data_IF_513296041900
#
_entry.id   IF_513296041900
#
_cell.length_a   1.000
_cell.length_b   1.000
_cell.length_c   1.000
_cell.angle_alpha   90.00
_cell.angle_beta   90.00
_cell.angle_gamma   90.00
#
_symmetry.space_group_name_H-M   'P 1'
#
loop_
_entity.id
_entity.type
_entity.pdbx_description
1 polymer ?
#
# COMPACT_ATOMS: atom_id res chain seq x y z
N UNK A 1 -49.88 6.13 -31.16
CA UNK A 1 -48.92 5.45 -30.90
C UNK A 1 -48.51 7.74 -30.29
N UNK A 2 -48.24 8.61 -30.89
CA UNK A 2 -47.68 9.70 -29.99
C UNK A 2 -48.64 11.05 -28.86
N UNK A 3 -49.99 10.83 -30.03
CA UNK A 3 -50.70 11.66 -28.67
C UNK A 3 -51.20 10.52 -28.14
N UNK A 4 -51.73 9.35 -28.12
CA UNK A 4 -51.15 8.26 -26.76
C UNK A 4 -50.46 8.73 -25.89
N UNK A 5 -48.92 8.81 -26.33
CA UNK A 5 -48.21 8.53 -25.23
C UNK A 5 -48.20 9.92 -24.48
N UNK A 6 -48.48 11.43 -25.29
CA UNK A 6 -48.89 12.40 -24.53
C UNK A 6 -49.96 12.41 -23.71
N UNK A 7 -50.97 11.80 -24.28
CA UNK A 7 -52.11 11.91 -22.78
C UNK A 7 -51.62 10.76 -21.97
N UNK A 8 -51.24 9.60 -21.88
CA UNK A 8 -50.89 8.85 -21.01
C UNK A 8 -49.89 9.32 -19.88
N UNK A 9 -48.51 10.18 -20.77
CA UNK A 9 -47.68 11.31 -20.35
C UNK A 9 -48.24 12.49 -19.00
N UNK A 10 -50.22 12.65 -19.88
CA UNK A 10 -50.32 13.83 -18.89
C UNK A 10 -50.37 15.08 -19.45
N UNK A 11 -49.41 15.41 -20.37
CA UNK A 11 -48.90 16.45 -21.08
C UNK A 11 -49.68 17.28 -22.12
N UNK A 12 -50.82 16.33 -22.62
CA UNK A 12 -51.54 17.00 -23.66
C UNK A 12 -53.43 16.82 -22.26
N UNK A 13 -54.18 17.39 -23.16
CA UNK A 13 -55.71 16.40 -22.84
C UNK A 13 -56.73 17.22 -24.05
N UNK A 14 -57.61 16.66 -24.67
CA UNK A 14 -58.87 16.52 -25.29
C UNK A 14 -59.18 18.32 -25.29
N UNK A 15 -59.34 18.75 -26.09
CA UNK A 15 -59.52 20.45 -26.03
C UNK A 15 -60.92 20.37 -27.00
N UNK A 16 -61.97 21.23 -26.29
CA UNK A 16 -63.15 21.86 -26.98
C UNK A 16 -62.47 23.41 -28.00
N UNK A 17 -61.23 24.39 -27.57
CA UNK A 17 -61.08 24.81 -27.89
C UNK A 17 -61.57 25.81 -29.62
N UNK A 18 -61.16 27.06 -29.48
CA UNK A 18 -61.83 27.76 -30.74
C UNK A 18 -60.39 27.48 -31.78
N UNK A 19 -59.29 27.35 -31.37
CA UNK A 19 -58.12 27.46 -32.06
C UNK A 19 -57.76 25.44 -32.37
N UNK A 20 -56.98 25.35 -33.14
CA UNK A 20 -56.71 24.54 -34.26
C UNK A 20 -55.34 24.25 -35.17
N UNK A 21 -54.20 24.61 -34.58
CA UNK A 21 -53.08 24.52 -35.29
C UNK A 21 -53.18 22.83 -35.77
N UNK A 22 -52.38 22.73 -37.40
CA UNK A 22 -52.24 21.45 -38.00
C UNK A 22 -51.15 21.11 -37.15
N UNK A 23 -50.90 19.59 -37.37
CA UNK A 23 -49.68 18.85 -37.12
C UNK A 23 -48.95 19.08 -38.44
N UNK A 24 -47.87 18.55 -38.57
CA UNK A 24 -46.65 18.29 -39.14
C UNK A 24 -46.19 17.59 -38.90
N UNK A 25 -45.49 16.32 -39.60
CA UNK A 25 -44.22 15.55 -39.56
C UNK A 25 -42.88 15.83 -39.97
N UNK A 26 -41.92 15.97 -39.36
CA UNK A 26 -40.29 16.50 -39.51
C UNK A 26 -39.47 14.81 -38.77
N UNK A 27 -38.58 14.80 -40.02
CA UNK A 27 -37.84 13.27 -39.87
C UNK A 27 -36.72 13.68 -38.96
N UNK A 28 -36.28 13.20 -37.76
CA UNK A 28 -34.92 13.42 -37.38
C UNK A 28 -34.01 12.56 -38.27
N UNK A 29 -32.90 13.00 -37.69
CA UNK A 29 -31.35 12.51 -38.08
C UNK A 29 -31.13 11.29 -38.01
N UNK A 30 -32.11 10.43 -36.94
CA UNK A 30 -32.30 8.70 -36.94
C UNK A 30 -33.12 8.37 -37.86
N UNK A 31 -33.74 9.11 -38.54
CA UNK A 31 -34.80 8.50 -39.34
C UNK A 31 -36.45 9.01 -38.89
N UNK A 32 -36.66 8.79 -37.80
CA UNK A 32 -37.69 8.66 -36.93
C UNK A 32 -38.79 9.94 -37.26
N UNK A 33 -39.96 9.89 -37.69
CA UNK A 33 -40.54 10.74 -37.12
C UNK A 33 -41.28 11.55 -36.07
N UNK A 34 -40.65 13.13 -35.77
CA UNK A 34 -41.40 14.05 -35.39
C UNK A 34 -42.32 14.73 -35.09
N UNK A 35 -42.97 14.76 -34.45
CA UNK A 35 -44.90 15.41 -34.72
C UNK A 35 -44.14 17.01 -34.38
N UNK A 36 -44.96 17.86 -35.04
CA UNK A 36 -44.35 19.15 -34.67
C UNK A 36 -45.56 19.76 -34.90
N UNK A 37 -46.29 20.72 -34.40
CA UNK A 37 -47.41 21.88 -34.31
C UNK A 37 -47.35 22.95 -35.09
N UNK A 38 -47.72 23.12 -36.23
CA UNK A 38 -47.73 24.54 -36.85
C UNK A 38 -48.72 25.62 -36.10
N UNK A 39 -47.67 26.60 -35.25
CA UNK A 39 -48.09 27.60 -34.62
C UNK A 39 -47.88 28.91 -35.31
N UNK A 40 -47.15 28.80 -36.88
CA UNK A 40 -47.44 29.85 -37.06
C UNK A 40 -48.46 31.30 -37.24
N UNK A 41 -49.20 30.97 -37.54
CA UNK A 41 -50.59 31.77 -37.29
C UNK A 41 -51.22 32.05 -35.35
N UNK A 42 -50.65 31.62 -34.61
CA UNK A 42 -50.90 31.91 -33.02
C UNK A 42 -49.36 32.95 -33.31
N UNK A 43 -48.41 32.34 -33.77
CA UNK A 43 -47.36 32.95 -33.02
C UNK A 43 -47.46 34.61 -33.99
N UNK A 44 -47.99 35.20 -34.72
CA UNK A 44 -48.27 36.11 -35.48
C UNK A 44 -49.33 37.13 -34.46
N UNK A 45 -50.22 36.63 -33.61
CA UNK A 45 -50.81 37.17 -32.65
C UNK A 45 -50.12 36.98 -31.44
N UNK A 46 -49.28 36.71 -30.98
CA UNK A 46 -48.54 36.14 -29.67
C UNK A 46 -47.81 37.46 -29.46
N UNK A 47 -48.06 38.55 -28.18
CA UNK A 47 -46.79 39.46 -28.14
C UNK A 47 -45.28 39.15 -27.67
N UNK A 48 -44.41 39.11 -28.37
CA UNK A 48 -42.99 38.57 -28.14
C UNK A 48 -42.67 38.79 -26.77
N UNK A 49 -42.34 37.79 -26.56
CA UNK A 49 -41.32 38.18 -25.33
C UNK A 49 -39.70 38.56 -25.50
N UNK A 50 -39.34 39.82 -24.94
CA UNK A 50 -38.31 40.50 -24.92
C UNK A 50 -37.04 39.96 -24.17
N UNK A 51 -36.81 38.82 -23.81
CA UNK A 51 -35.91 38.19 -22.36
C UNK A 51 -34.71 38.40 -23.44
N UNK A 52 -33.82 38.55 -22.79
CA UNK A 52 -32.21 38.78 -23.83
C UNK A 52 -31.26 37.59 -23.47
N UNK A 53 -31.60 36.78 -24.15
CA UNK A 53 -30.72 35.30 -24.69
C UNK A 53 -29.28 36.06 -24.79
N UNK A 54 -28.50 35.40 -23.98
CA UNK A 54 -26.92 35.70 -23.69
C UNK A 54 -26.31 35.76 -25.31
N UNK A 55 -25.38 36.48 -25.67
CA UNK A 55 -24.57 35.97 -26.74
C UNK A 55 -23.81 34.70 -26.66
N UNK A 56 -23.29 34.12 -27.59
CA UNK A 56 -22.42 32.72 -27.52
C UNK A 56 -21.00 33.38 -27.05
N UNK A 57 -20.40 34.64 -27.98
CA UNK A 57 -19.02 34.72 -27.62
C UNK A 57 -19.05 35.32 -25.74
N UNK A 58 -20.17 36.31 -25.36
CA UNK A 58 -19.74 36.57 -23.63
C UNK A 58 -19.99 35.00 -22.96
N UNK A 59 -20.31 34.11 -23.41
CA UNK A 59 -20.48 32.44 -22.78
C UNK A 59 -19.11 31.92 -22.68
N UNK A 60 -18.30 32.13 -24.21
CA UNK A 60 -17.33 31.75 -24.10
C UNK A 60 -16.13 32.23 -23.49
N UNK A 61 -16.37 33.53 -23.33
CA UNK A 61 -15.10 34.64 -22.75
C UNK A 61 -15.38 33.98 -21.15
N UNK A 62 -16.21 33.83 -20.35
CA UNK A 62 -17.07 32.68 -19.25
C UNK A 62 -16.19 31.70 -18.98
N UNK A 63 -15.90 31.07 -19.94
CA UNK A 63 -14.88 29.63 -20.10
C UNK A 63 -13.54 29.76 -19.80
N UNK A 64 -12.77 31.04 -19.63
CA UNK A 64 -11.38 31.42 -19.79
C UNK A 64 -10.91 30.73 -19.07
N UNK A 65 -9.86 29.83 -19.04
CA UNK A 65 -9.20 29.17 -17.59
C UNK A 65 -9.50 27.90 -17.25
N UNK A 66 -10.90 27.50 -17.71
CA UNK A 66 -11.33 26.29 -17.05
C UNK A 66 -10.74 25.09 -18.14
N UNK A 67 -10.61 24.22 -17.49
CA UNK A 67 -9.63 22.88 -18.24
C UNK A 67 -10.83 22.03 -18.42
N UNK A 68 -11.61 21.58 -17.08
CA UNK A 68 -12.75 20.63 -17.18
C UNK A 68 -14.06 21.48 -17.53
N UNK A 69 -14.66 20.25 -18.05
CA UNK A 69 -16.18 20.58 -18.88
C UNK A 69 -17.50 19.94 -18.94
N UNK A 70 -18.52 19.70 -17.89
CA UNK A 70 -19.47 18.70 -18.09
C UNK A 70 -21.12 19.41 -18.96
N UNK A 71 -21.54 18.78 -19.86
CA UNK A 71 -22.66 19.16 -20.20
C UNK A 71 -23.95 18.35 -19.72
N UNK A 72 -24.72 19.13 -19.25
CA UNK A 72 -26.26 18.71 -18.80
C UNK A 72 -26.91 18.58 -20.05
N UNK A 73 -27.47 17.69 -20.43
CA UNK A 73 -28.85 17.84 -21.54
C UNK A 73 -29.99 17.24 -20.51
N UNK A 74 -30.87 18.56 -20.92
CA UNK A 74 -32.52 18.27 -20.05
C UNK A 74 -33.18 17.55 -21.08
N UNK A 75 -33.78 16.40 -20.57
CA UNK A 75 -34.77 15.56 -20.99
C UNK A 75 -35.81 16.39 -21.33
N UNK A 76 -36.57 16.11 -23.08
CA UNK A 76 -37.58 17.17 -23.37
C UNK A 76 -37.69 18.08 -22.40
N UNK A 77 -36.79 19.38 -22.40
CA UNK A 77 -36.54 20.51 -21.62
C UNK A 77 -37.83 21.62 -21.64
N UNK A 78 -38.59 21.65 -22.87
CA UNK A 78 -40.12 22.35 -23.01
C UNK A 78 -41.01 22.04 -22.15
N UNK A 79 -41.20 20.86 -22.38
CA UNK A 79 -42.39 19.97 -21.66
C UNK A 79 -41.93 20.23 -20.03
N UNK A 80 -41.58 20.35 -19.29
CA UNK A 80 -40.89 20.80 -17.87
C UNK A 80 -41.81 21.70 -17.37
N UNK A 81 -41.69 22.89 -18.10
CA UNK A 81 -42.42 23.85 -18.06
C UNK A 81 -44.39 24.24 -18.17
N UNK A 82 -44.69 24.38 -16.90
CA UNK A 82 -46.19 24.49 -17.48
C UNK A 82 -46.40 25.37 -18.33
N UNK A 83 -47.77 25.54 -18.62
CA UNK A 83 -48.34 26.19 -19.73
C UNK A 83 -49.41 27.27 -18.90
N UNK A 84 -49.18 28.67 -18.59
CA UNK A 84 -50.44 29.53 -17.90
C UNK A 84 -51.78 28.59 -18.20
N UNK A 85 -52.50 28.74 -17.69
CA UNK A 85 -54.04 28.36 -17.01
C UNK A 85 -55.01 28.89 -18.28
N UNK A 86 -54.81 30.40 -18.62
CA UNK A 86 -55.77 31.63 -19.25
C UNK A 86 -54.74 31.10 -21.09
N UNK A 87 -53.65 30.13 -20.43
CA UNK A 87 -52.72 30.44 -22.30
C UNK A 87 -52.91 28.99 -22.82
N UNK A 88 -53.22 27.86 -21.85
CA UNK A 88 -53.29 26.24 -22.55
C UNK A 88 -54.46 26.06 -23.89
N UNK A 89 -55.45 26.77 -23.50
CA UNK A 89 -56.43 26.61 -25.30
C UNK A 89 -55.78 27.43 -26.28
N UNK A 90 -54.92 28.17 -26.39
CA UNK A 90 -54.49 28.50 -27.52
C UNK A 90 -53.19 27.55 -27.86
N UNK A 91 -52.67 26.63 -27.44
CA UNK A 91 -52.20 25.39 -27.67
C UNK A 91 -52.57 24.21 -28.36
N UNK A 92 -53.96 24.56 -28.57
CA UNK A 92 -55.10 23.44 -29.52
C UNK A 92 -55.02 23.38 -30.59
N UNK A 93 -54.11 22.25 -31.05
CA UNK A 93 -54.22 21.32 -32.53
C UNK A 93 -55.11 20.19 -32.64
N UNK A 94 -55.19 20.02 -33.91
CA UNK A 94 -56.02 19.19 -33.99
C UNK A 94 -55.41 17.92 -35.34
N UNK A 95 -55.73 16.65 -34.94
CA UNK A 95 -55.21 15.36 -35.87
C UNK A 95 -56.89 14.65 -36.14
N UNK A 96 -56.57 13.72 -37.34
CA UNK A 96 -57.83 13.02 -37.46
C UNK A 96 -58.62 12.58 -36.60
N UNK A 97 -58.23 12.31 -35.03
CA UNK A 97 -58.37 11.82 -33.93
C UNK A 97 -59.05 12.56 -33.08
N UNK A 98 -59.15 13.37 -33.32
CA UNK A 98 -59.68 14.97 -32.36
C UNK A 98 -58.56 15.73 -32.42
N UNK A 99 -59.13 16.82 -31.83
CA UNK A 99 -58.38 18.09 -31.16
C UNK A 99 -57.97 18.07 -29.67
N UNK A 100 -56.62 18.59 -29.48
CA UNK A 100 -55.80 18.13 -28.15
C UNK A 100 -54.92 19.74 -27.81
N UNK A 101 -55.32 20.16 -26.55
CA UNK A 101 -54.20 21.25 -26.22
C UNK A 101 -53.26 20.65 -25.06
N UNK A 102 -52.35 21.61 -25.51
CA UNK A 102 -50.93 20.74 -24.42
C UNK A 102 -50.58 21.85 -22.88
N UNK A 103 -50.62 20.97 -22.09
CA UNK A 103 -50.36 21.34 -20.60
C UNK A 103 -49.14 21.65 -20.17
N UNK A 104 -48.06 21.85 -20.89
CA UNK A 104 -46.88 21.86 -20.75
C UNK A 104 -46.54 22.59 -22.27
N UNK A 105 -45.17 23.40 -21.85
CA UNK A 105 -44.76 24.15 -23.41
C UNK A 105 -44.68 23.51 -24.51
N UNK A 106 -45.17 23.43 -25.65
CA UNK A 106 -44.91 23.10 -26.43
C UNK A 106 -43.59 23.50 -27.37
N UNK A 107 -42.78 22.68 -28.76
CA UNK A 107 -41.93 23.32 -29.42
C UNK A 107 -42.95 24.06 -30.21
N UNK A 108 -42.23 25.01 -30.81
CA UNK A 108 -42.94 25.93 -31.46
C UNK A 108 -43.27 27.45 -31.58
N UNK A 109 -43.42 27.14 -30.26
CA UNK A 109 -44.35 28.66 -29.53
C UNK A 109 -43.06 30.01 -29.92
N UNK A 110 -43.25 31.05 -29.89
CA UNK A 110 -42.37 31.77 -30.00
C UNK A 110 -41.86 32.75 -28.85
N UNK A 111 -42.25 32.75 -28.01
CA UNK A 111 -41.95 33.14 -26.46
C UNK A 111 -41.74 31.90 -25.92
N UNK A 112 -41.47 30.31 -26.29
CA UNK A 112 -40.93 29.19 -25.42
C UNK A 112 -39.41 29.46 -25.19
N UNK A 113 -38.42 30.09 -26.73
CA UNK A 113 -36.64 30.40 -26.24
C UNK A 113 -36.52 30.86 -25.20
N UNK A 114 -37.65 31.97 -25.06
CA UNK A 114 -37.54 33.02 -23.76
C UNK A 114 -37.75 32.91 -22.88
N UNK A 115 -39.11 31.90 -22.75
CA UNK A 115 -39.22 31.57 -21.59
C UNK A 115 -38.56 30.82 -20.84
N UNK A 116 -37.87 29.86 -21.42
CA UNK A 116 -36.98 28.72 -20.74
C UNK A 116 -35.57 28.91 -20.70
N UNK A 117 -34.95 30.06 -21.25
CA UNK A 117 -33.87 30.58 -20.58
C UNK A 117 -34.03 31.15 -19.68
N UNK A 118 -35.07 32.46 -19.11
CA UNK A 118 -35.69 32.74 -17.68
C UNK A 118 -35.64 31.74 -16.53
N UNK A 119 -36.13 30.60 -17.05
CA UNK A 119 -37.01 30.08 -16.21
C UNK A 119 -35.13 29.60 -15.40
N UNK A 120 -34.23 29.05 -16.93
CA UNK A 120 -32.87 27.95 -16.33
C UNK A 120 -31.78 29.24 -15.57
N UNK A 121 -32.28 30.45 -16.05
CA UNK A 121 -31.28 31.52 -15.21
C UNK A 121 -32.02 31.67 -13.67
N UNK A 122 -33.27 31.54 -13.44
CA UNK A 122 -33.51 31.77 -12.25
C UNK A 122 -33.23 30.57 -11.40
N UNK A 123 -33.37 29.80 -12.34
CA UNK A 123 -33.20 27.94 -11.43
C UNK A 123 -31.51 28.15 -10.96
N UNK A 124 -30.42 28.23 -11.85
CA UNK A 124 -29.67 28.18 -11.87
C UNK A 124 -28.83 29.52 -11.09
N UNK A 125 -28.93 31.01 -10.73
CA UNK A 125 -28.77 32.13 -10.64
C UNK A 125 -27.63 31.72 -9.49
N UNK A 126 -27.80 31.05 -8.74
CA UNK A 126 -26.28 30.98 -7.81
C UNK A 126 -24.99 30.33 -8.25
N UNK A 127 -24.88 29.79 -9.32
CA UNK A 127 -23.92 29.05 -10.33
C UNK A 127 -23.56 29.97 -11.26
N UNK A 128 -24.68 30.62 -12.01
CA UNK A 128 -24.49 31.60 -13.19
C UNK A 128 -22.93 32.55 -13.25
N UNK A 129 -22.32 32.61 -14.36
CA UNK A 129 -20.85 33.26 -14.15
C UNK A 129 -20.10 32.90 -13.42
N UNK A 130 -20.70 32.06 -12.52
CA UNK A 130 -19.23 31.28 -11.56
C UNK A 130 -18.19 29.95 -12.25
N UNK A 131 -19.70 29.04 -12.53
CA UNK A 131 -19.30 27.71 -12.89
C UNK A 131 -19.92 27.08 -13.82
N UNK A 132 -21.24 27.90 -14.30
CA UNK A 132 -22.15 27.52 -15.20
C UNK A 132 -22.93 28.21 -16.08
N UNK A 133 -22.70 28.30 -16.83
CA UNK A 133 -23.24 28.87 -18.63
C UNK A 133 -24.09 28.18 -18.95
N UNK A 134 -25.55 28.91 -19.19
CA UNK A 134 -26.93 28.28 -19.69
C UNK A 134 -27.29 28.83 -21.46
N UNK A 135 -27.03 28.22 -22.05
CA UNK A 135 -27.74 28.35 -23.55
C UNK A 135 -28.82 27.60 -23.77
N UNK A 136 -30.24 28.08 -23.86
CA UNK A 136 -31.32 27.73 -23.71
C UNK A 136 -31.52 26.28 -23.39
N UNK A 137 -30.96 25.29 -24.18
CA UNK A 137 -31.09 23.50 -23.51
C UNK A 137 -30.07 22.91 -23.28
N UNK A 138 -28.74 23.79 -23.49
CA UNK A 138 -27.23 23.34 -23.37
C UNK A 138 -27.08 24.29 -21.79
N UNK A 139 -26.80 23.24 -21.17
CA UNK A 139 -26.04 23.63 -19.62
C UNK A 139 -24.51 23.19 -19.73
N UNK A 140 -23.83 24.04 -19.43
CA UNK A 140 -22.44 23.74 -19.22
C UNK A 140 -21.77 24.07 -17.98
N UNK A 141 -21.11 23.31 -17.35
CA UNK A 141 -20.51 23.62 -15.91
C UNK A 141 -19.22 23.12 -16.20
N UNK A 142 -18.41 24.16 -15.89
CA UNK A 142 -17.18 24.37 -16.36
C UNK A 142 -16.62 24.80 -14.55
N UNK A 143 -14.74 24.04 -14.82
CA UNK A 143 -13.95 24.55 -13.93
C UNK A 143 -12.53 24.27 -14.18
N UNK A 144 -11.31 24.85 -12.93
CA UNK A 144 -10.00 25.06 -13.69
C UNK A 144 -9.21 23.66 -13.87
N UNK A 145 -10.08 22.72 -13.01
CA UNK A 145 -9.06 21.38 -12.78
C UNK A 145 -9.91 20.67 -12.09
N UNK A 146 -9.64 19.35 -12.21
CA UNK A 146 -10.82 17.97 -11.95
C UNK A 146 -10.94 18.06 -10.62
N UNK A 147 -10.13 18.10 -9.94
CA UNK A 147 -10.33 18.72 -8.12
C UNK A 147 -11.76 19.45 -8.10
N UNK A 148 -11.32 20.70 -8.24
CA UNK A 148 -12.80 21.73 -8.13
C UNK A 148 -13.79 21.09 -9.17
N UNK A 149 -13.94 20.13 -9.95
CA UNK A 149 -14.82 19.70 -10.90
C UNK A 149 -15.80 19.25 -9.96
N UNK A 150 -15.51 17.99 -9.41
CA UNK A 150 -15.71 16.63 -9.20
C UNK A 150 -16.00 16.08 -7.43
N UNK A 151 -16.17 17.53 -6.66
CA UNK A 151 -17.16 17.13 -5.47
C UNK A 151 -15.96 15.83 -4.75
N UNK A 152 -15.09 15.60 -5.12
CA UNK A 152 -14.47 14.39 -4.82
C UNK A 152 -13.37 15.02 -3.38
N UNK A 153 -13.22 16.06 -3.16
CA UNK A 153 -12.85 16.82 -1.73
C UNK A 153 -13.51 16.59 -0.98
N UNK A 154 -15.11 17.14 -1.66
CA UNK A 154 -15.72 17.34 -0.41
C UNK A 154 -16.74 15.93 0.26
N UNK A 155 -16.21 14.61 -0.64
CA UNK A 155 -16.52 13.47 -0.69
C UNK A 155 -15.43 12.33 -0.18
N UNK A 156 -14.22 13.24 0.61
CA UNK A 156 -12.38 12.66 1.11
C UNK A 156 -11.88 13.47 1.55
N UNK A 157 -11.92 14.77 1.76
CA UNK A 157 -10.79 15.82 2.25
C UNK A 157 -11.60 16.52 3.44
N UNK A 158 -12.41 16.67 3.15
CA UNK A 158 -12.68 17.59 4.56
C UNK A 158 -13.24 16.62 5.43
N UNK A 159 -13.56 17.15 6.22
CA UNK A 159 -13.25 16.57 7.86
C UNK A 159 -14.04 15.59 8.56
N UNK A 160 -15.36 15.78 7.60
CA UNK A 160 -16.45 15.31 8.36
C UNK A 160 -16.85 13.74 6.75
N UNK A 161 -15.83 13.67 5.88
CA UNK A 161 -15.79 13.03 4.74
C UNK A 161 -14.47 11.74 5.25
N UNK A 162 -13.74 12.26 6.43
CA UNK A 162 -13.06 11.25 7.34
C UNK A 162 -11.88 10.28 6.50
N UNK A 163 -11.34 11.03 5.53
CA UNK A 163 -10.63 10.28 4.61
C UNK A 163 -10.34 8.72 3.97
N UNK A 164 -12.17 8.37 4.12
CA UNK A 164 -12.45 6.88 3.71
C UNK A 164 -11.27 6.41 2.30
N UNK A 165 -11.26 4.60 2.65
CA UNK A 165 -10.91 4.36 1.29
C UNK A 165 -12.01 4.72 0.18
N UNK A 166 -11.36 4.33 -1.00
CA UNK A 166 -12.34 4.58 -2.48
C UNK A 166 -13.59 3.62 -2.70
N UNK A 167 -13.79 2.37 -1.96
CA UNK A 167 -15.22 2.32 -2.33
C UNK A 167 -16.34 2.72 -1.59
N UNK A 168 -15.45 3.08 0.01
CA UNK A 168 -16.55 4.18 0.77
C UNK A 168 -17.04 5.76 0.20
N UNK A 169 -15.74 6.56 -0.51
CA UNK A 169 -16.02 7.58 -1.02
C UNK A 169 -16.72 7.45 -2.52
N UNK A 170 -16.79 6.45 -3.66
CA UNK A 170 -17.33 6.42 -4.54
C UNK A 170 -19.13 5.97 -3.81
N UNK A 171 -19.34 4.78 -2.92
CA UNK A 171 -20.60 4.96 -2.85
C UNK A 171 -21.07 6.17 -1.91
N UNK A 172 -20.41 7.13 -1.84
CA UNK A 172 -20.62 7.92 -1.30
C UNK A 172 -21.42 8.94 -2.52
N UNK A 173 -19.96 9.24 -3.35
CA UNK A 173 -20.49 9.98 -4.85
C UNK A 173 -21.82 9.50 -5.33
N UNK A 174 -21.42 8.66 -5.40
CA UNK A 174 -22.72 7.24 -6.12
C UNK A 174 -24.62 7.33 -5.22
N UNK A 175 -24.64 8.08 -4.67
CA UNK A 175 -25.73 8.60 -4.16
C UNK A 175 -26.69 9.61 -4.72
N UNK A 176 -25.92 10.36 -5.15
CA UNK A 176 -26.01 11.75 -6.22
C UNK A 176 -25.92 12.26 -7.48
N UNK A 177 -24.66 11.51 -7.75
CA UNK A 177 -23.71 11.65 -8.93
C UNK A 177 -23.47 10.34 -9.77
N UNK A 178 -23.32 10.38 -11.11
CA UNK A 178 -22.67 9.08 -12.24
C UNK A 178 -22.27 10.00 -12.95
N UNK A 179 -21.00 9.36 -13.59
CA UNK A 179 -20.21 10.02 -14.64
C UNK A 179 -19.19 8.30 -15.02
N UNK A 180 -18.83 8.28 -16.69
CA UNK A 180 -18.12 7.12 -16.87
C UNK A 180 -16.73 7.25 -15.99
N UNK A 181 -16.32 6.04 -16.26
CA UNK A 181 -14.80 5.63 -15.12
C UNK A 181 -14.75 6.51 -14.05
N UNK A 182 -16.01 6.77 -13.29
CA UNK A 182 -16.09 7.36 -11.68
C UNK A 182 -15.69 6.90 -11.20
N UNK A 183 -15.25 5.46 -10.69
CA UNK A 183 -14.98 4.53 -10.18
C UNK A 183 -13.30 4.64 -10.46
N UNK A 184 -13.13 4.60 -11.24
CA UNK A 184 -11.34 5.00 -11.80
C UNK A 184 -10.62 6.26 -11.11
N UNK A 185 -11.54 7.55 -11.49
CA UNK A 185 -10.93 8.88 -11.09
C UNK A 185 -11.30 8.52 -9.18
N UNK A 186 -12.61 8.00 -8.87
CA UNK A 186 -12.27 8.34 -7.35
C UNK A 186 -10.80 7.61 -6.88
N UNK A 187 -11.25 6.16 -7.54
CA UNK A 187 -9.62 5.20 -7.28
C UNK A 187 -8.07 6.24 -7.27
N UNK A 188 -8.39 6.48 -8.53
CA UNK A 188 -7.26 7.94 -8.57
C UNK A 188 -6.69 8.55 -7.80
N UNK A 189 -7.64 9.29 -6.98
CA UNK A 189 -7.92 10.80 -6.17
C UNK A 189 -7.86 10.64 -4.96
N UNK A 190 -8.10 9.24 -4.26
CA UNK A 190 -7.80 8.36 -3.13
C UNK A 190 -6.41 7.95 -2.70
N UNK A 191 -6.05 7.37 -3.85
CA UNK A 191 -4.97 6.92 -3.82
C UNK A 191 -3.73 7.96 -4.12
N UNK A 192 -3.81 9.20 -4.61
CA UNK A 192 -3.09 10.33 -4.57
C UNK A 192 -2.94 11.06 -3.40
N UNK A 193 -3.83 11.11 -2.31
CA UNK A 193 -4.20 11.83 -1.65
C UNK A 193 -2.93 11.84 -0.32
N UNK A 194 -2.40 12.69 0.12
CA UNK A 194 -1.15 13.03 0.30
C UNK A 194 -1.38 12.29 1.77
N UNK A 195 -2.01 12.72 2.67
CA UNK A 195 -2.78 12.66 4.09
C UNK A 195 -3.08 11.14 4.01
N UNK A 196 -3.55 11.00 3.13
CA UNK A 196 -3.88 9.42 3.11
C UNK A 196 -2.76 8.07 2.85
N UNK A 197 -1.82 8.71 2.35
CA UNK A 197 -0.55 8.09 1.99
C UNK A 197 0.70 8.12 3.14
N UNK A 198 0.55 9.62 3.82
CA UNK A 198 1.43 9.30 4.91
C UNK A 198 0.82 8.63 5.95
N UNK A 199 -0.26 8.40 6.46
CA UNK A 199 -1.52 8.14 7.41
C UNK A 199 -1.37 6.65 7.51
N UNK A 200 -2.13 5.91 6.13
CA UNK A 200 -2.64 4.18 6.08
C UNK A 200 -1.56 3.79 5.86
N UNK A 201 -1.58 2.59 6.44
CA UNK A 201 -0.10 1.09 6.03
C UNK A 201 -0.24 1.05 4.65
N UNK A 202 1.03 1.33 4.17
CA UNK A 202 0.68 0.69 2.81
C UNK A 202 0.30 -0.88 2.40
N UNK A 203 -0.44 -1.40 1.48
CA UNK A 203 -0.49 -2.55 1.32
C UNK A 203 0.23 -3.22 0.14
N UNK A 204 1.29 -2.61 -0.78
CA UNK A 204 2.47 -2.92 -1.39
C UNK A 204 3.03 -3.66 -1.08
N UNK A 205 3.66 -5.08 -1.92
CA UNK A 205 4.66 -6.21 -0.82
C UNK A 205 5.82 -5.27 -0.71
N UNK A 206 6.87 -5.86 -0.19
CA UNK A 206 8.02 -5.09 0.39
C UNK A 206 8.65 -5.34 -1.04
N UNK A 207 9.18 -3.84 -1.20
CA UNK A 207 10.62 -3.27 -1.93
C UNK A 207 11.51 -4.13 -1.94
N UNK A 208 12.21 -4.95 -3.03
CA UNK A 208 13.74 -5.24 -3.29
C UNK A 208 13.41 -7.01 -2.88
N UNK A 209 14.47 -7.66 -3.40
CA UNK A 209 14.73 -8.85 -3.44
C UNK A 209 15.41 -9.66 -2.11
N UNK A 210 15.69 -10.33 -1.73
CA UNK A 210 16.38 -11.21 -0.62
C UNK A 210 17.83 -11.05 -0.84
N UNK A 211 18.57 -10.14 -0.41
CA UNK A 211 20.33 -10.11 -0.32
C UNK A 211 20.47 -11.22 0.68
N UNK A 212 21.29 -12.40 0.26
CA UNK A 212 21.65 -13.26 1.72
C UNK A 212 22.97 -13.60 1.00
N UNK A 213 23.99 -13.18 2.63
CA UNK A 213 25.15 -13.56 2.43
C UNK A 213 25.67 -14.70 2.28
N UNK A 214 26.98 -14.60 1.33
CA UNK A 214 27.73 -16.36 1.08
C UNK A 214 27.86 -17.36 2.17
N UNK A 215 27.51 -17.99 1.75
CA UNK A 215 27.12 -19.52 2.75
C UNK A 215 28.79 -19.80 2.85
N UNK A 216 29.31 -20.23 3.70
CA UNK A 216 30.56 -20.62 4.80
C UNK A 216 30.75 -21.77 3.47
N UNK A 217 32.62 -21.94 3.31
CA UNK A 217 32.74 -23.25 2.90
C UNK A 217 33.14 -24.29 3.77
N UNK A 218 33.86 -23.82 5.09
CA UNK A 218 33.90 -24.32 6.28
C UNK A 218 33.76 -24.24 7.13
N UNK A 219 33.66 -24.89 8.77
CA UNK A 219 33.75 -24.40 10.06
C UNK A 219 34.28 -23.20 10.42
N UNK A 220 33.97 -22.41 11.28
CA UNK A 220 34.33 -21.12 12.11
C UNK A 220 34.86 -20.11 10.79
N UNK A 221 34.47 -20.58 9.34
CA UNK A 221 35.07 -19.11 8.37
C UNK A 221 33.80 -18.00 8.78
N UNK A 222 32.72 -18.15 8.98
CA UNK A 222 31.63 -17.30 9.34
C UNK A 222 30.94 -17.05 10.54
N UNK A 223 31.10 -16.41 11.59
CA UNK A 223 30.67 -16.74 12.95
C UNK A 223 29.50 -15.32 13.06
N UNK A 224 28.46 -15.63 13.59
CA UNK A 224 27.11 -14.65 14.48
C UNK A 224 27.30 -14.74 15.80
N UNK A 225 27.25 -13.13 16.31
CA UNK A 225 27.17 -13.14 17.62
C UNK A 225 25.96 -11.79 17.76
N UNK A 226 25.40 -12.47 19.09
CA UNK A 226 23.91 -11.84 19.65
C UNK A 226 24.06 -11.94 21.27
N UNK A 227 23.50 -11.36 21.73
CA UNK A 227 23.32 -11.12 23.33
C UNK A 227 21.92 -11.42 23.80
N UNK A 228 21.33 -12.57 24.26
CA UNK A 228 20.22 -12.77 25.30
C UNK A 228 20.30 -11.77 26.31
N UNK A 229 19.82 -10.79 26.42
CA UNK A 229 19.74 -10.07 27.84
C UNK A 229 18.34 -9.99 28.32
N UNK A 230 17.88 -9.24 29.82
CA UNK A 230 17.40 -9.09 30.47
C UNK A 230 16.61 -10.73 30.98
N UNK A 231 17.49 -11.66 31.37
CA UNK A 231 17.77 -12.81 31.95
C UNK A 231 17.34 -12.29 33.91
N UNK A 232 16.88 -13.30 34.57
CA UNK A 232 16.77 -12.85 35.97
C UNK A 232 18.65 -12.69 35.98
N UNK A 233 18.76 -12.01 37.35
CA UNK A 233 20.45 -12.41 37.85
C UNK A 233 20.52 -13.69 38.15
N UNK A 234 22.02 -14.07 38.22
CA UNK A 234 21.97 -14.97 39.29
C UNK A 234 22.64 -15.38 40.13
N UNK A 235 22.87 -16.32 40.70
CA UNK A 235 23.47 -16.06 41.97
C UNK A 235 24.90 -15.36 41.94
N UNK A 236 25.48 -15.68 41.18
CA UNK A 236 26.91 -15.26 40.94
C UNK A 236 26.77 -13.53 39.75
N UNK A 237 25.70 -13.16 39.93
CA UNK A 237 25.53 -12.02 39.56
C UNK A 237 25.39 -11.83 38.16
N UNK A 238 25.39 -12.76 37.40
CA UNK A 238 25.11 -12.39 35.85
C UNK A 238 23.84 -12.47 35.66
N UNK A 239 23.44 -11.22 34.21
CA UNK A 239 22.09 -11.53 33.94
C UNK A 239 22.51 -11.44 32.00
N UNK A 240 22.70 -11.82 31.37
CA UNK A 240 23.23 -11.74 29.97
C UNK A 240 23.68 -13.15 29.89
N UNK A 241 24.00 -13.37 28.26
CA UNK A 241 24.38 -14.59 27.19
C UNK A 241 24.97 -13.92 26.46
N UNK A 242 26.39 -13.99 26.25
CA UNK A 242 27.09 -14.01 24.85
C UNK A 242 27.02 -15.41 24.02
N UNK A 243 26.06 -14.61 23.05
CA UNK A 243 25.91 -16.43 21.96
C UNK A 243 26.56 -16.33 20.73
N UNK A 244 27.39 -17.50 20.61
CA UNK A 244 28.20 -17.01 19.58
C UNK A 244 27.80 -18.18 18.44
N UNK A 245 27.73 -18.17 17.56
CA UNK A 245 27.69 -19.27 16.67
C UNK A 245 28.37 -19.37 14.95
N UNK A 246 28.73 -20.71 14.82
CA UNK A 246 29.49 -20.57 13.53
C UNK A 246 28.21 -20.70 12.68
N UNK A 247 28.56 -19.89 11.36
CA UNK A 247 27.51 -20.15 10.44
C UNK A 247 27.40 -21.43 9.58
N UNK A 248 28.28 -22.38 9.57
CA UNK A 248 28.63 -23.32 8.69
C UNK A 248 28.27 -24.74 9.00
N UNK A 249 29.06 -25.01 10.43
CA UNK A 249 28.55 -26.50 11.32
C UNK A 249 27.09 -25.85 12.07
N UNK A 250 26.66 -24.79 12.32
CA UNK A 250 25.71 -24.65 13.29
C UNK A 250 25.91 -24.55 15.32
N UNK A 251 27.54 -24.69 14.81
CA UNK A 251 28.37 -25.07 16.63
C UNK A 251 27.92 -23.59 17.21
N UNK A 252 27.39 -24.18 18.61
CA UNK A 252 27.22 -22.57 19.51
C UNK A 252 27.70 -22.87 20.80
N UNK A 253 28.11 -21.42 21.18
CA UNK A 253 28.50 -21.29 22.50
C UNK A 253 27.87 -19.79 23.18
N UNK A 254 27.94 -21.13 24.46
CA UNK A 254 26.82 -19.63 25.59
C UNK A 254 27.51 -19.71 26.32
N UNK A 255 27.99 -18.21 26.29
CA UNK A 255 28.66 -17.52 27.21
C UNK A 255 27.79 -16.62 28.00
N UNK A 256 28.31 -16.63 29.50
CA UNK A 256 27.47 -16.37 30.60
C UNK A 256 28.48 -14.35 30.53
N UNK A 257 27.81 -13.45 30.81
CA UNK A 257 28.30 -12.18 30.84
C UNK A 257 26.93 -11.08 31.46
N UNK A 258 26.96 -9.98 31.26
CA UNK A 258 26.42 -9.19 32.17
C UNK A 258 25.46 -7.87 30.99
N UNK A 259 24.38 -7.64 31.21
CA UNK A 259 24.04 -6.57 30.20
C UNK A 259 24.83 -5.32 29.94
N UNK A 260 25.77 -4.80 31.48
CA UNK A 260 26.28 -3.76 31.39
C UNK A 260 28.03 -4.32 30.85
N UNK A 261 27.92 -5.06 30.15
CA UNK A 261 29.42 -5.68 30.03
C UNK A 261 30.09 -4.65 28.89
N UNK A 262 31.68 -4.33 29.84
CA UNK A 262 32.18 -3.08 28.62
C UNK A 262 32.77 -4.40 27.51
N UNK A 263 32.76 -3.09 26.32
CA UNK A 263 33.45 -3.68 24.89
C UNK A 263 34.25 -4.93 25.05
N UNK A 264 35.81 -3.99 26.11
CA UNK A 264 36.38 -4.90 26.12
C UNK A 264 36.20 -6.54 27.23
N UNK A 265 35.67 -6.58 28.09
CA UNK A 265 34.84 -7.56 28.34
C UNK A 265 34.64 -8.39 27.09
N UNK A 266 33.45 -7.94 26.73
CA UNK A 266 32.76 -8.66 25.36
C UNK A 266 34.23 -9.84 24.75
N UNK A 267 35.25 -8.72 24.21
CA UNK A 267 36.27 -8.98 23.29
C UNK A 267 37.06 -9.98 23.85
N UNK A 268 37.04 -10.01 25.24
CA UNK A 268 38.56 -11.08 25.96
C UNK A 268 37.19 -12.49 25.98
N UNK A 269 35.99 -12.58 26.09
CA UNK A 269 35.19 -13.67 25.69
C UNK A 269 35.39 -14.07 24.58
N UNK A 270 34.94 -13.06 23.42
CA UNK A 270 35.31 -13.60 22.58
C UNK A 270 36.64 -14.10 21.89
N UNK A 271 37.83 -13.91 22.33
CA UNK A 271 39.27 -14.40 22.14
C UNK A 271 39.23 -15.75 23.16
N UNK A 272 38.81 -15.93 24.13
CA UNK A 272 38.77 -16.99 24.77
C UNK A 272 38.07 -18.18 24.64
N UNK A 273 37.07 -17.50 24.04
CA UNK A 273 36.30 -18.59 23.92
C UNK A 273 35.95 -19.41 22.46
N UNK A 274 36.14 -18.16 21.81
CA UNK A 274 36.38 -18.66 19.74
C UNK A 274 37.44 -18.42 19.33
N UNK A 275 38.57 -17.28 19.69
CA UNK A 275 39.64 -17.48 19.12
C UNK A 275 40.29 -18.61 19.59
N UNK A 276 40.77 -18.51 20.66
CA UNK A 276 41.95 -19.46 21.32
C UNK A 276 41.25 -20.89 20.81
N UNK A 277 39.90 -21.09 20.46
CA UNK A 277 39.89 -23.00 20.11
C UNK A 277 39.75 -23.01 18.89
N UNK A 278 39.16 -21.87 17.69
CA UNK A 278 39.10 -22.49 16.52
C UNK A 278 39.45 -21.53 15.52
N UNK A 279 40.30 -20.38 16.03
CA UNK A 279 41.42 -19.02 15.24
C UNK A 279 40.54 -18.47 14.96
N UNK A 280 40.83 -17.23 14.03
CA UNK A 280 40.26 -16.11 13.82
C UNK A 280 39.64 -16.40 12.76
N UNK A 281 37.94 -15.93 12.90
CA UNK A 281 36.95 -16.29 11.41
C UNK A 281 37.29 -14.68 10.38
N UNK A 282 36.45 -15.18 9.30
CA UNK A 282 36.94 -14.41 7.89
C UNK A 282 36.37 -13.24 7.94
N UNK A 283 34.83 -13.63 8.74
CA UNK A 283 33.84 -11.91 8.42
C UNK A 283 33.02 -12.61 9.91
N UNK A 284 32.30 -11.53 10.32
CA UNK A 284 32.27 -11.56 12.03
C UNK A 284 30.49 -10.84 11.42
N UNK A 285 29.46 -11.49 11.86
CA UNK A 285 27.97 -11.22 11.36
C UNK A 285 27.61 -10.74 13.05
N UNK A 286 26.95 -9.29 13.43
CA UNK A 286 26.36 -9.03 14.77
C UNK A 286 25.74 -8.33 14.24
N UNK A 287 24.39 -7.67 15.55
CA UNK A 287 23.70 -6.76 15.24
C UNK A 287 24.19 -5.43 15.54
N UNK A 288 23.84 -4.56 15.41
CA UNK A 288 23.52 -3.19 15.68
C UNK A 288 23.98 -2.75 17.43
N UNK A 289 24.26 -3.62 18.27
CA UNK A 289 24.77 -3.03 19.46
C UNK A 289 25.86 -2.56 19.83
N UNK A 290 25.61 -1.01 20.75
CA UNK A 290 26.74 -0.61 20.72
C UNK A 290 28.28 -1.28 21.05
N UNK A 291 27.84 -2.48 21.83
CA UNK A 291 29.41 -2.96 21.93
C UNK A 291 29.93 -3.30 20.41
N UNK A 292 29.38 -3.83 19.48
CA UNK A 292 30.16 -4.17 18.21
C UNK A 292 30.05 -3.36 17.07
N UNK A 293 29.46 -2.03 17.50
CA UNK A 293 29.52 -1.14 16.34
C UNK A 293 30.75 0.07 16.92
N UNK A 294 31.47 -0.18 18.24
CA UNK A 294 32.42 0.90 19.03
C UNK A 294 33.75 0.58 18.40
N UNK A 295 34.25 1.68 18.42
CA UNK A 295 35.25 2.05 17.81
C UNK A 295 36.49 1.25 18.23
N UNK A 296 36.67 1.13 19.46
CA UNK A 296 37.77 -0.52 19.86
C UNK A 296 36.99 -1.87 19.53
N UNK A 297 35.96 -2.39 19.29
CA UNK A 297 35.41 -3.17 18.46
C UNK A 297 36.16 -3.55 16.80
N UNK A 298 35.46 -2.33 16.30
CA UNK A 298 36.05 -2.42 14.84
C UNK A 298 37.74 -2.32 14.77
N UNK A 299 38.03 -1.54 15.84
CA UNK A 299 40.12 -1.95 15.38
C UNK A 299 40.64 -2.85 15.79
N UNK A 300 39.98 -4.16 16.59
CA UNK A 300 40.42 -5.17 17.12
C UNK A 300 40.29 -6.09 15.69
N UNK A 301 38.98 -6.20 15.17
CA UNK A 301 38.70 -7.05 14.02
C UNK A 301 39.24 -6.35 13.05
N UNK A 302 39.98 -5.17 12.47
CA UNK A 302 40.87 -4.85 11.78
C UNK A 302 41.66 -5.40 11.80
N UNK A 303 42.24 -5.34 12.86
CA UNK A 303 44.09 -5.82 13.31
C UNK A 303 43.63 -7.72 13.10
N UNK A 304 42.79 -8.40 13.55
CA UNK A 304 42.71 -9.58 13.14
C UNK A 304 42.60 -9.67 11.96
N UNK A 305 41.89 -8.85 11.10
CA UNK A 305 41.96 -9.36 9.75
C UNK A 305 40.52 -9.98 9.08
N UNK A 306 39.32 -9.76 10.55
CA UNK A 306 38.39 -10.09 10.13
C UNK A 306 37.38 -8.62 9.63
N UNK A 307 36.55 -9.64 8.87
CA UNK A 307 35.42 -8.19 8.28
C UNK A 307 34.29 -8.84 8.68
N UNK A 308 33.86 -7.44 9.25
CA UNK A 308 32.83 -6.89 10.37
C UNK A 308 30.95 -6.45 9.46
N UNK A 309 30.17 -7.58 9.47
CA UNK A 309 29.59 -7.58 8.55
C UNK A 309 27.40 -7.11 9.53
N UNK A 310 27.19 -6.27 9.98
CA UNK A 310 25.93 -5.59 10.71
C UNK A 310 24.65 -6.03 10.07
N UNK A 311 24.32 -6.84 10.74
CA UNK A 311 22.62 -6.74 10.05
C UNK A 311 22.21 -5.64 9.90
N UNK A 312 21.45 -5.46 9.23
CA UNK A 312 20.64 -4.19 8.77
C UNK A 312 19.37 -3.87 9.55
N UNK A 313 19.03 -2.77 9.99
CA UNK A 313 17.43 -2.77 10.41
C UNK A 313 16.62 -2.87 9.85
N UNK A 314 16.61 -2.92 8.58
CA UNK A 314 15.90 -3.31 7.11
C UNK A 314 15.79 -4.89 7.13
N UNK A 315 16.77 -5.34 7.66
CA UNK A 315 17.23 -6.95 6.69
C UNK A 315 17.15 -7.83 8.05
N UNK A 316 16.22 -7.87 8.74
CA UNK A 316 15.89 -9.33 9.81
C UNK A 316 16.12 -10.56 9.46
N UNK A 317 16.18 -10.44 8.13
CA UNK A 317 16.79 -12.27 7.36
C UNK A 317 18.19 -12.07 7.72
N UNK A 318 19.61 -11.22 7.69
CA UNK A 318 20.27 -11.62 7.89
C UNK A 318 20.89 -12.33 9.44
N UNK A 319 20.13 -11.95 10.07
CA UNK A 319 20.22 -12.60 11.88
C UNK A 319 19.28 -13.52 12.08
N UNK A 320 18.07 -13.84 11.68
CA UNK A 320 16.88 -14.89 11.72
C UNK A 320 17.73 -16.16 12.77
N UNK A 321 18.94 -16.76 12.23
CA UNK A 321 19.19 -17.82 13.11
C UNK A 321 19.93 -17.16 14.31
N UNK A 322 20.20 -15.94 14.59
CA UNK A 322 20.44 -16.14 16.10
C UNK A 322 19.27 -16.01 16.97
N UNK A 323 17.93 -15.16 16.07
CA UNK A 323 16.78 -15.38 17.05
C UNK A 323 16.50 -16.80 17.34
N UNK A 324 16.30 -17.85 16.06
CA UNK A 324 15.80 -19.50 16.30
C UNK A 324 16.58 -19.91 16.92
N UNK A 325 18.11 -19.55 17.51
CA UNK A 325 18.62 -20.14 18.74
C UNK A 325 18.74 -19.55 19.97
N UNK A 326 18.49 -18.01 20.02
CA UNK A 326 17.77 -17.44 21.29
C UNK A 326 17.01 -18.37 21.91
N UNK A 327 15.79 -18.81 21.37
CA UNK A 327 14.34 -19.57 21.45
C UNK A 327 15.05 -20.51 21.85
N UNK A 328 16.21 -21.49 21.00
CA UNK A 328 16.15 -22.97 21.80
C UNK A 328 16.58 -22.85 22.82
N UNK A 329 18.19 -21.29 23.02
CA UNK A 329 18.33 -21.41 24.27
C UNK A 329 17.73 -21.45 25.48
N UNK A 330 16.59 -20.65 24.82
CA UNK A 330 15.19 -20.30 26.29
C UNK A 330 14.86 -21.33 26.75
N UNK A 331 14.21 -22.66 25.88
CA UNK A 331 13.86 -23.98 25.80
C UNK A 331 14.35 -24.21 26.45
N UNK A 332 15.81 -24.84 26.19
CA UNK A 332 16.93 -25.32 27.76
C UNK A 332 16.65 -25.37 28.82
N UNK A 333 17.22 -23.35 28.98
CA UNK A 333 17.12 -22.76 30.34
C UNK A 333 16.08 -23.43 31.38
N UNK A 334 14.57 -23.06 30.09
CA UNK A 334 13.18 -23.63 30.95
C UNK A 334 13.57 -24.71 31.32
N UNK A 335 13.78 -25.41 30.43
CA UNK A 335 13.79 -27.14 31.18
C UNK A 335 14.84 -27.32 31.95
N UNK A 336 16.23 -26.68 31.83
CA UNK A 336 17.34 -27.17 32.71
C UNK A 336 16.36 -26.14 34.07
N UNK A 337 16.36 -25.43 34.27
CA UNK A 337 16.32 -24.32 35.56
C UNK A 337 15.04 -24.11 35.93
N UNK A 338 13.72 -25.36 35.75
CA UNK A 338 12.29 -25.66 36.17
C UNK A 338 12.20 -25.34 37.97
N UNK A 339 13.39 -25.61 38.44
CA UNK A 339 13.33 -25.37 39.91
C UNK A 339 13.89 -23.92 40.73
N UNK A 340 15.31 -23.65 39.82
CA UNK A 340 15.92 -22.70 40.67
C UNK A 340 16.55 -22.28 39.09
N UNK A 341 15.78 -21.00 39.00
CA UNK A 341 16.32 -19.82 37.56
C UNK A 341 17.10 -18.98 37.83
N UNK A 342 17.53 -19.05 39.31
CA UNK A 342 19.03 -17.85 39.69
C UNK A 342 20.71 -19.10 39.65
N UNK A 343 20.36 -20.34 38.63
CA UNK A 343 21.35 -21.05 38.73
C UNK A 343 22.02 -21.13 37.04
N UNK A 344 20.66 -20.21 36.21
CA UNK A 344 20.94 -20.73 34.82
C UNK A 344 22.58 -20.76 34.21
N UNK A 345 23.45 -19.97 34.76
CA UNK A 345 24.89 -20.07 34.41
C UNK A 345 25.54 -21.01 34.40
N UNK A 346 24.83 -21.54 35.33
CA UNK A 346 25.91 -23.29 36.08
C UNK A 346 25.79 -24.09 34.94
N UNK A 347 24.37 -24.37 34.49
CA UNK A 347 24.21 -25.42 33.06
C UNK A 347 24.53 -24.61 32.06
N UNK A 348 25.05 -23.81 31.72
CA UNK A 348 25.06 -23.60 30.40
C UNK A 348 26.39 -23.96 29.61
N UNK A 349 27.33 -24.57 30.15
CA UNK A 349 28.49 -25.91 29.62
C UNK A 349 27.40 -27.16 29.22
N UNK A 350 26.95 -27.46 29.59
CA UNK A 350 25.98 -28.58 29.95
C UNK A 350 25.05 -28.52 28.69
N UNK A 351 23.97 -27.46 28.68
CA UNK A 351 23.13 -26.83 27.16
C UNK A 351 23.80 -26.51 26.44
N UNK A 352 25.03 -26.39 26.05
CA UNK A 352 25.81 -26.01 24.80
C UNK A 352 26.67 -27.27 24.15
N UNK A 353 26.99 -28.34 25.08
CA UNK A 353 26.67 -29.77 24.97
C UNK A 353 25.71 -30.52 24.78
N UNK A 354 24.81 -30.38 24.67
CA UNK A 354 23.38 -31.08 24.67
C UNK A 354 22.93 -30.48 23.08
N UNK A 355 23.50 -29.16 23.05
CA UNK A 355 22.91 -28.60 21.71
C UNK A 355 23.99 -28.73 20.51
N UNK A 356 24.95 -29.13 20.95
CA UNK A 356 26.27 -29.49 20.05
C UNK A 356 26.13 -30.59 19.59
N UNK A 357 25.71 -31.54 20.33
CA UNK A 357 25.01 -33.11 20.19
C UNK A 357 23.98 -32.97 19.50
N UNK A 358 23.04 -32.21 19.51
CA UNK A 358 21.16 -32.50 19.25
C UNK A 358 21.81 -32.25 17.52
N UNK A 359 21.49 -32.80 16.46
CA UNK A 359 21.38 -33.22 14.76
C UNK A 359 20.48 -31.94 14.93
N UNK A 360 21.37 -30.72 13.89
CA UNK A 360 21.03 -29.36 13.18
C UNK A 360 20.23 -29.73 11.98
N UNK A 361 18.65 -29.45 11.86
CA UNK A 361 17.63 -29.80 10.87
C UNK A 361 18.43 -29.31 9.32
N UNK A 362 18.91 -27.79 9.49
CA UNK A 362 19.72 -27.24 8.25
C UNK A 362 20.91 -28.06 7.54
N UNK A 363 21.72 -28.83 8.18
CA UNK A 363 22.81 -29.57 7.81
C UNK A 363 23.18 -31.01 7.84
N UNK A 364 21.85 -31.32 8.56
CA UNK A 364 21.38 -32.93 8.90
C UNK A 364 22.51 -33.61 9.73
N UNK A 365 23.27 -32.73 10.25
CA UNK A 365 24.26 -33.50 11.39
C UNK A 365 24.37 -32.61 12.75
N UNK A 366 25.28 -33.36 13.47
CA UNK A 366 25.46 -32.59 14.88
C UNK A 366 26.96 -31.12 14.86
N UNK A 367 26.10 -30.60 15.31
CA UNK A 367 27.65 -29.27 15.19
C UNK A 367 28.89 -29.96 15.86
N UNK A 368 28.67 -30.69 16.52
CA UNK A 368 30.01 -31.14 17.17
C UNK A 368 30.80 -32.32 16.11
N UNK A 369 29.85 -32.85 15.33
CA UNK A 369 30.68 -33.57 14.35
C UNK A 369 31.07 -33.57 12.60
N UNK A 370 30.81 -32.41 12.50
CA UNK A 370 30.64 -31.36 11.48
C UNK A 370 32.10 -30.68 11.94
N UNK A 371 32.43 -30.37 12.91
CA UNK A 371 33.94 -29.53 13.70
C UNK A 371 34.84 -30.17 13.89
N UNK A 372 34.94 -31.69 14.39
CA UNK A 372 35.36 -32.85 14.73
C UNK A 372 35.60 -34.05 14.10
N UNK A 373 34.72 -34.19 13.13
CA UNK A 373 34.55 -35.46 12.51
C UNK A 373 34.44 -36.98 13.58
N UNK A 374 34.21 -36.13 15.07
CA UNK A 374 33.51 -37.66 15.51
C UNK A 374 32.75 -37.23 16.45
N UNK A 375 31.59 -38.49 16.82
CA UNK A 375 30.97 -37.93 17.81
C UNK A 375 31.51 -37.59 18.93
N UNK A 376 30.69 -36.64 20.09
CA UNK A 376 30.61 -37.02 21.71
C UNK A 376 30.89 -37.55 22.41
N UNK A 377 31.78 -38.34 23.19
CA UNK A 377 31.71 -39.07 23.80
C UNK A 377 30.45 -38.88 25.56
N UNK A 378 29.71 -40.19 25.55
CA UNK A 378 28.74 -39.83 26.52
C UNK A 378 28.75 -41.15 27.71
N UNK A 379 28.30 -41.25 28.82
CA UNK A 379 28.96 -42.51 29.20
C UNK A 379 27.68 -44.23 29.16
N UNK A 380 26.71 -43.68 28.12
CA UNK A 380 26.10 -45.36 27.49
C UNK A 380 26.99 -46.10 26.20
N UNK A 381 27.59 -45.52 25.74
CA UNK A 381 28.80 -45.41 24.12
C UNK A 381 30.47 -46.26 25.10
N UNK A 382 30.23 -46.97 24.80
CA UNK A 382 31.90 -47.40 25.08
C UNK A 382 32.27 -47.49 23.52
N UNK A 383 33.80 -47.02 23.85
CA UNK A 383 34.49 -46.69 22.52
C UNK A 383 34.20 -47.98 21.87
N UNK A 384 33.84 -48.37 20.58
CA UNK A 384 33.82 -49.48 19.64
C UNK A 384 35.34 -49.09 19.38
N UNK A 385 36.18 -50.35 19.20
CA UNK A 385 37.39 -49.98 18.96
C UNK A 385 37.44 -49.85 17.20
N UNK A 386 37.35 -48.70 16.95
CA UNK A 386 37.48 -48.53 15.60
C UNK A 386 38.44 -48.77 15.26
N UNK A 387 38.80 -49.01 13.93
CA UNK A 387 40.17 -49.36 13.21
C UNK A 387 40.45 -47.68 13.06
N UNK A 388 42.03 -47.75 13.53
CA UNK A 388 42.77 -45.90 13.05
C UNK A 388 42.46 -46.17 11.59
N UNK A 389 41.93 -45.17 11.47
CA UNK A 389 41.58 -44.45 9.62
C UNK A 389 43.05 -43.90 9.86
N UNK A 390 43.72 -44.07 8.43
CA UNK A 390 45.20 -42.98 8.23
C UNK A 390 44.40 -41.91 8.12
N UNK A 391 45.18 -40.95 8.57
CA UNK A 391 44.99 -39.37 8.59
C UNK A 391 44.71 -39.22 7.18
N UNK A 392 45.09 -39.53 6.17
CA UNK A 392 44.49 -39.06 4.98
C UNK A 392 43.03 -39.53 4.83
N UNK A 393 42.66 -40.44 4.89
CA UNK A 393 41.50 -40.98 4.65
C UNK A 393 40.31 -39.95 5.49
N UNK A 394 40.73 -39.56 6.53
CA UNK A 394 40.28 -38.71 7.54
C UNK A 394 39.64 -37.35 6.57
N UNK A 395 41.30 -36.35 6.61
CA UNK A 395 40.93 -35.46 6.03
C UNK A 395 39.84 -35.36 4.41
N UNK A 396 40.35 -36.22 3.72
CA UNK A 396 39.28 -36.77 2.56
C UNK A 396 38.11 -37.35 2.93
N UNK A 397 37.35 -37.31 3.87
CA UNK A 397 36.44 -38.09 4.81
C UNK A 397 35.53 -36.53 5.24
N UNK A 398 36.71 -35.86 5.56
CA UNK A 398 35.96 -34.24 6.32
C UNK A 398 35.66 -33.19 5.40
N UNK A 399 36.46 -33.53 4.54
CA UNK A 399 36.56 -32.31 3.18
C UNK A 399 35.06 -32.76 2.55
N UNK A 400 34.69 -34.20 2.33
CA UNK A 400 33.56 -34.47 1.73
C UNK A 400 32.41 -34.56 2.33
N UNK A 401 32.46 -34.74 3.58
CA UNK A 401 31.71 -34.09 4.85
C UNK A 401 31.07 -32.18 4.80
N UNK A 402 31.93 -31.88 4.52
CA UNK A 402 32.04 -30.15 4.61
C UNK A 402 31.36 -29.59 3.16
N UNK A 403 31.81 -30.60 2.21
CA UNK A 403 31.47 -30.19 0.30
C UNK A 403 29.72 -30.53 0.41
N UNK A 404 29.39 -31.55 1.03
CA UNK A 404 27.88 -32.02 1.16
C UNK A 404 27.04 -31.07 2.05
N UNK A 405 27.91 -30.60 2.96
CA UNK A 405 27.30 -29.73 3.83
C UNK A 405 26.91 -28.28 3.57
N UNK A 406 27.97 -27.99 2.63
CA UNK A 406 28.01 -26.47 2.01
C UNK A 406 26.71 -26.80 0.90
N UNK A 407 26.60 -27.42 -0.12
CA UNK A 407 25.43 -27.58 -1.20
C UNK A 407 24.26 -27.57 -0.60
N UNK A 408 23.69 -28.47 1.07
CA UNK A 408 22.66 -28.59 2.10
C UNK A 408 22.52 -27.31 2.09
N UNK A 409 23.24 -26.33 2.90
CA UNK A 409 23.25 -24.98 3.42
C UNK A 409 22.78 -23.98 1.95
N UNK A 410 23.69 -23.84 0.99
CA UNK A 410 22.95 -23.12 -0.38
C UNK A 410 21.72 -23.38 -0.59
N UNK A 411 21.41 -25.20 -1.02
CA UNK A 411 19.90 -25.08 -1.12
C UNK A 411 18.65 -24.60 -0.75
N UNK A 412 18.98 -25.17 1.10
CA UNK A 412 18.02 -24.10 1.73
C UNK A 412 18.59 -22.35 1.48
N UNK A 413 19.52 -21.96 1.42
CA UNK A 413 19.68 -20.31 1.65
C UNK A 413 18.80 -19.86 0.00
N UNK A 414 18.74 -21.22 -1.13
CA UNK A 414 18.09 -20.54 -2.64
C UNK A 414 16.54 -21.01 -2.53
N UNK A 415 16.46 -22.03 -1.20
CA UNK A 415 14.52 -22.31 -1.22
C UNK A 415 14.16 -21.17 -0.04
N UNK A 416 14.60 -20.98 0.55
CA UNK A 416 14.35 -19.66 1.51
C UNK A 416 14.25 -18.10 0.77
N UNK A 417 15.49 -18.06 -0.14
CA UNK A 417 15.44 -16.70 -1.14
C UNK A 417 14.26 -16.67 -1.97
N UNK A 418 13.76 -17.66 -2.68
CA UNK A 418 12.62 -18.14 -3.65
C UNK A 418 11.53 -17.82 -2.79
N UNK A 419 11.14 -18.30 -1.30
CA UNK A 419 9.92 -18.37 -1.04
C UNK A 419 9.58 -17.27 -0.59
N UNK A 420 10.85 -16.23 -0.12
CA UNK A 420 11.23 -14.96 0.15
C UNK A 420 10.11 -13.63 -0.65
N UNK A 421 11.42 -14.28 -1.84
CA UNK A 421 11.13 -13.33 -2.92
C UNK A 421 9.00 -13.31 -3.49
N UNK A 422 8.78 -14.28 -3.45
CA UNK A 422 7.39 -14.48 -3.76
C UNK A 422 6.43 -13.14 -3.64
N UNK A 423 6.59 -12.99 -2.16
CA UNK A 423 5.80 -11.82 -1.58
C UNK A 423 6.44 -10.71 -1.69
N UNK A 424 7.78 -10.24 -2.62
CA UNK A 424 8.28 -8.78 -2.33
C UNK A 424 8.05 -8.20 -4.27
N UNK A 425 8.24 -7.26 -4.12
CA UNK A 425 8.58 -6.69 -5.87
C UNK A 425 9.58 -6.19 -5.84
N UNK A 426 10.10 -6.78 -7.09
CA UNK A 426 11.69 -6.21 -7.76
C UNK A 426 11.99 -5.14 -8.21
N UNK A 427 10.66 -4.09 -7.91
CA UNK A 427 10.54 -2.57 -8.20
C UNK A 427 12.19 -2.16 -7.71
N UNK A 428 12.90 -2.00 -8.48
CA UNK A 428 14.25 -0.72 -8.35
C UNK A 428 14.13 0.64 -8.42
N UNK A 429 13.97 1.35 -7.34
CA UNK A 429 13.48 2.62 -7.00
C UNK A 429 15.11 3.54 -7.39
N UNK A 430 14.36 4.09 -8.57
CA UNK A 430 15.55 4.95 -9.77
C UNK A 430 15.78 6.12 -9.05
N UNK A 431 16.83 6.46 -9.13
CA UNK A 431 17.19 7.66 -9.40
C UNK A 431 16.32 9.23 -10.22
N UNK A 432 16.39 9.62 -9.29
CA UNK A 432 15.20 10.76 -9.66
C UNK A 432 13.45 10.19 -9.28
N UNK A 433 13.29 9.31 -8.28
CA UNK A 433 12.09 8.60 -8.43
C UNK A 433 11.70 9.88 -6.84
N UNK A 434 10.27 9.89 -6.47
CA UNK A 434 9.72 10.41 -5.43
C UNK A 434 9.13 9.24 -4.53
N UNK A 435 9.82 9.14 -3.21
CA UNK A 435 9.17 8.34 -2.36
C UNK A 435 8.77 8.53 -1.00
N UNK A 436 8.38 8.13 -0.34
CA UNK A 436 7.99 7.95 0.86
C UNK A 436 8.70 7.45 2.05
N UNK A 437 9.59 7.66 3.54
CA UNK A 437 10.37 7.11 3.85
C UNK A 437 9.34 6.95 4.74
N UNK A 438 9.82 5.26 5.41
CA UNK A 438 9.19 4.77 6.66
C UNK A 438 9.49 5.49 7.91
N UNK A 439 8.60 5.81 8.86
CA UNK A 439 8.85 7.13 10.19
C UNK A 439 8.94 6.19 11.01
N UNK A 440 8.62 4.71 11.38
CA UNK A 440 8.92 3.79 12.30
C UNK A 440 10.17 3.64 12.84
N UNK A 441 11.40 3.72 12.43
CA UNK A 441 13.55 4.50 12.63
C UNK A 441 13.83 5.62 12.96
N UNK A 442 12.49 6.86 12.50
CA UNK A 442 12.94 8.23 12.82
C UNK A 442 12.39 8.76 14.39
N UNK A 443 13.24 9.77 14.78
CA UNK A 443 12.94 10.03 16.26
C UNK A 443 11.99 11.40 16.19
N UNK A 444 10.60 10.80 16.21
CA UNK A 444 9.40 11.69 16.18
C UNK A 444 9.08 11.57 17.42
N UNK A 445 9.83 11.09 18.50
CA UNK A 445 9.04 11.58 19.78
C UNK A 445 8.18 12.03 20.42
N UNK A 446 8.47 13.14 19.63
CA UNK A 446 7.35 14.63 19.95
C UNK A 446 5.83 14.40 20.00
N UNK A 447 5.44 13.43 19.05
CA UNK A 447 4.02 13.35 18.59
C UNK A 447 3.75 11.72 19.26
N UNK A 448 2.28 11.60 19.82
CA UNK A 448 1.90 10.55 20.44
C UNK A 448 2.06 9.50 19.70
N UNK A 449 2.56 8.32 19.94
CA UNK A 449 2.58 7.07 19.09
C UNK A 449 1.61 6.72 18.26
N UNK A 450 0.70 6.63 18.75
CA UNK A 450 -1.15 6.12 17.82
C UNK A 450 -1.50 7.62 16.70
N UNK A 451 -0.59 8.59 17.35
CA UNK A 451 -1.10 9.54 15.94
C UNK A 451 0.11 9.86 14.90
N UNK A 452 1.55 9.34 15.08
CA UNK A 452 2.43 9.48 13.92
C UNK A 452 1.86 9.10 12.93
N UNK A 453 2.07 9.67 11.93
CA UNK A 453 2.22 9.97 10.65
C UNK A 453 3.22 8.00 9.98
N UNK A 454 3.22 7.14 9.40
CA UNK A 454 3.86 6.22 9.00
C UNK A 454 4.64 6.22 7.92
N UNK A 455 4.14 7.54 7.08
CA UNK A 455 5.48 8.02 6.33
C UNK A 455 5.81 9.18 5.78
N UNK A 456 7.37 9.98 5.81
CA UNK A 456 7.35 11.12 5.71
C UNK A 456 7.97 11.39 4.38
N UNK A 457 7.92 12.89 3.90
CA UNK A 457 8.59 13.11 2.49
C UNK A 457 7.46 13.76 1.73
N UNK A 458 7.22 13.95 0.35
CA UNK A 458 8.37 13.00 -0.55
C UNK A 458 9.32 13.43 -0.73
N UNK A 459 10.64 12.34 -1.24
CA UNK A 459 12.13 12.72 -0.90
C UNK A 459 12.15 12.37 -2.51
N UNK A 460 13.54 13.06 -3.23
CA UNK A 460 13.56 12.77 -4.31
C UNK A 460 15.15 11.74 -3.82
N UNK A 461 15.13 10.93 -4.51
CA UNK A 461 15.99 9.63 -4.53
C UNK A 461 17.35 10.22 -5.65
N UNK A 462 17.96 10.52 -5.06
CA UNK A 462 19.78 11.21 -5.62
C UNK A 462 20.69 10.23 -6.18
N UNK A 463 20.69 9.00 -5.49
CA UNK A 463 21.52 8.00 -5.66
C UNK A 463 21.45 6.59 -5.18
N UNK A 464 21.61 5.07 -6.07
CA UNK A 464 21.83 4.19 -5.40
C UNK A 464 23.01 3.54 -4.83
N UNK A 465 22.61 3.29 -3.41
CA UNK A 465 23.87 2.86 -2.56
C UNK A 465 24.30 1.08 -2.91
N UNK A 466 25.42 0.35 -3.48
CA UNK A 466 25.43 -0.86 -4.20
C UNK A 466 25.35 -1.77 -3.23
#
# INVERSE_FOLDING_TARGET
>A
MQIEYLLAKGLIRPSTSSYGAPVLFTLKQDGSLRMCIDYRALNKQTIKNKYLIPRIDDLLDQLRGATVFSKLDLRSGYWQIRMADNSIHKTAFRTRYGSYEYLVMPFGLTNAPATFQAEMNHILRPFLDECVVVYLDDILIYSRDMKQHLLLEEYHDVLYAGHFGSNKTLTGIAKHYYWPHMADDVQKFVTSCDKCQRMKSSKQKKEGLLQSLPVPEQPWQVVSLDFITRLPPTTSNHDAILVVIDKFSKMGYFIRTHTTARTEETAQLFVRHIISQHGIPTTLISDRDPKFTSKFWKELMSLLGTKLAMSSVYHPQTDGQTERLNQIVEQLLGAACKDDISKWDLHLPVLEFAYNNATHAATGQMPFFLCYGRHPLTPQKPTTSATVQPAHDFITTMHQLWDRTHKRLLDIQQQQKRQADRHRNDHTIMVGDQVLLDTRNLDISHLPSKLRPRFCGPFLVEAQVP
#
